data_IF_640257686292
#
_entry.id   IF_640257686292
#
_cell.length_a   1.000
_cell.length_b   1.000
_cell.length_c   1.000
_cell.angle_alpha   90.00
_cell.angle_beta   90.00
_cell.angle_gamma   90.00
#
_symmetry.space_group_name_H-M   'P 1'
#
loop_
_entity.id
_entity.type
_entity.pdbx_description
1 polymer ?
#
# COMPACT_ATOMS: atom_id res chain seq x y z
N UNK A 1 24.40 14.06 3.45
CA UNK A 1 25.04 14.17 1.34
C UNK A 1 24.19 13.53 0.45
N UNK A 2 24.75 14.03 -0.87
CA UNK A 2 23.40 13.48 -1.92
C UNK A 2 24.37 12.24 -1.99
N UNK A 3 26.03 12.12 -1.95
CA UNK A 3 27.05 10.75 -1.95
C UNK A 3 26.14 9.71 -0.67
N UNK A 4 25.76 10.15 0.35
CA UNK A 4 25.38 9.22 1.46
C UNK A 4 24.41 8.55 1.15
N UNK A 5 23.41 9.24 -0.04
CA UNK A 5 21.80 8.96 -0.48
C UNK A 5 22.49 7.52 -0.82
N UNK A 6 23.28 7.94 -2.17
CA UNK A 6 23.57 6.99 -3.32
C UNK A 6 24.20 6.01 -2.83
N UNK A 7 25.36 6.08 -2.01
CA UNK A 7 26.29 5.17 -1.23
C UNK A 7 24.78 4.03 -0.73
N UNK A 8 24.27 4.45 0.37
CA UNK A 8 23.35 3.91 1.12
C UNK A 8 22.29 3.05 0.33
N UNK A 9 21.85 3.93 -1.32
CA UNK A 9 20.92 3.22 -1.84
C UNK A 9 21.50 1.88 -2.57
N UNK A 10 22.80 2.54 -3.63
CA UNK A 10 23.50 1.15 -3.66
C UNK A 10 23.76 -0.12 -3.22
N UNK A 11 24.26 0.22 -1.61
CA UNK A 11 24.31 -0.89 -0.42
C UNK A 11 22.90 -1.92 -0.69
N UNK A 12 21.93 -0.99 -0.21
CA UNK A 12 20.47 -1.70 -0.36
C UNK A 12 20.34 -2.07 -1.94
N UNK A 13 20.58 -1.66 -2.77
CA UNK A 13 20.11 -3.07 -4.09
C UNK A 13 20.47 -3.73 -4.05
N UNK A 14 22.48 -3.64 -3.98
CA UNK A 14 23.15 -4.83 -4.04
C UNK A 14 22.52 -5.90 -3.25
N UNK A 15 22.12 -5.47 -1.83
CA UNK A 15 21.36 -6.41 -0.50
C UNK A 15 20.55 -7.34 -1.19
N UNK A 16 19.33 -6.60 -1.94
CA UNK A 16 18.26 -7.15 -2.15
C UNK A 16 18.78 -7.85 -3.27
N UNK A 17 19.17 -7.91 -4.33
CA UNK A 17 19.43 -8.44 -5.49
C UNK A 17 20.25 -10.12 -5.04
N UNK A 18 21.20 -9.87 -3.87
CA UNK A 18 22.11 -11.20 -3.90
C UNK A 18 20.97 -11.75 -2.76
N UNK A 19 20.03 -11.13 -1.70
CA UNK A 19 19.57 -11.82 -0.35
C UNK A 19 17.67 -12.11 -0.66
N UNK A 20 17.47 -10.75 -1.30
CA UNK A 20 15.27 -10.88 -1.18
C UNK A 20 14.83 -11.24 -2.83
N UNK A 21 15.98 -11.70 -3.64
CA UNK A 21 15.66 -11.96 -5.23
C UNK A 21 15.16 -13.16 -6.13
N UNK A 22 14.29 -13.35 -6.13
CA UNK A 22 13.99 -14.41 -6.93
C UNK A 22 13.36 -14.40 -7.88
N UNK A 23 13.68 -14.80 -9.39
CA UNK A 23 12.95 -14.68 -10.58
C UNK A 23 12.88 -13.44 -11.02
N UNK A 24 13.30 -12.35 -10.52
CA UNK A 24 13.90 -11.28 -10.71
C UNK A 24 12.64 -10.36 -9.98
N UNK A 25 12.11 -11.00 -9.11
CA UNK A 25 11.36 -10.29 -8.01
C UNK A 25 11.47 -9.94 -6.83
N UNK A 26 11.80 -9.24 -5.49
CA UNK A 26 11.75 -9.31 -4.38
C UNK A 26 10.92 -10.12 -3.96
N UNK A 27 11.21 -10.60 -2.98
CA UNK A 27 10.55 -12.22 -1.94
C UNK A 27 10.68 -11.53 -0.67
N UNK A 28 9.69 -11.26 0.12
CA UNK A 28 9.70 -11.19 1.49
C UNK A 28 9.46 -12.66 2.43
N UNK A 29 9.74 -12.67 3.41
CA UNK A 29 9.32 -13.55 4.51
C UNK A 29 8.11 -13.17 5.17
N UNK A 30 7.32 -14.30 6.04
CA UNK A 30 6.00 -13.45 6.93
C UNK A 30 6.59 -11.95 7.80
N UNK A 31 5.93 -11.49 8.05
CA UNK A 31 5.97 -10.59 8.61
C UNK A 31 7.15 -9.41 8.98
N UNK A 32 7.87 -9.43 7.32
CA UNK A 32 7.77 -8.48 6.69
C UNK A 32 7.65 -7.22 5.82
N UNK A 33 6.25 -7.55 6.02
CA UNK A 33 5.81 -5.93 5.21
C UNK A 33 5.08 -5.47 6.35
N UNK A 34 4.62 -4.08 5.99
CA UNK A 34 3.97 -3.01 7.17
C UNK A 34 2.61 -3.87 7.52
N UNK A 35 1.94 -4.80 6.80
CA UNK A 35 1.19 -5.92 7.46
C UNK A 35 1.82 -7.38 7.80
N UNK A 36 2.32 -6.91 9.24
CA UNK A 36 3.15 -7.86 9.72
C UNK A 36 2.56 -8.46 10.77
N UNK A 37 1.26 -9.44 10.52
CA UNK A 37 0.39 -10.31 11.58
C UNK A 37 0.12 -11.08 10.77
N UNK A 38 0.37 -12.72 11.07
CA UNK A 38 -0.23 -13.99 10.96
C UNK A 38 -1.32 -14.69 11.99
N UNK A 39 -2.05 -15.09 10.97
CA UNK A 39 -3.07 -16.06 11.07
C UNK A 39 -3.72 -16.80 10.08
N UNK A 40 -3.09 -18.28 10.80
CA UNK A 40 -3.51 -19.73 9.58
C UNK A 40 -2.50 -19.39 8.81
N UNK A 41 -2.36 -19.30 7.46
CA UNK A 41 -1.95 -18.95 6.19
C UNK A 41 -1.73 -17.39 5.71
N UNK A 42 -2.28 -17.10 6.48
CA UNK A 42 -2.48 -15.41 5.93
C UNK A 42 -1.15 -14.41 6.76
N UNK A 43 0.19 -15.00 6.20
CA UNK A 43 1.31 -14.46 6.48
C UNK A 43 2.18 -13.39 5.86
N UNK A 44 1.18 -13.14 4.28
CA UNK A 44 1.94 -12.21 3.53
C UNK A 44 3.57 -12.46 2.77
N UNK A 45 4.09 -13.31 3.48
CA UNK A 45 4.98 -14.44 2.37
C UNK A 45 4.95 -14.29 1.64
N UNK A 46 6.09 -13.93 0.89
CA UNK A 46 6.46 -14.00 -0.90
C UNK A 46 6.41 -12.86 -1.52
N UNK A 47 6.02 -12.88 -2.82
CA UNK A 47 6.46 -11.57 -3.95
C UNK A 47 4.88 -10.47 -3.51
N UNK A 48 5.18 -9.43 -2.90
CA UNK A 48 4.44 -8.83 -2.63
C UNK A 48 4.19 -7.40 -3.94
N UNK A 49 2.98 -6.40 -3.76
CA UNK A 49 2.98 -5.77 -4.84
C UNK A 49 3.29 -4.24 -4.43
N UNK A 50 3.36 -3.63 -3.04
CA UNK A 50 4.17 -2.35 -2.39
C UNK A 50 5.54 -2.79 -2.52
N UNK A 51 6.08 -3.93 -1.86
CA UNK A 51 7.73 -3.88 -2.07
C UNK A 51 8.04 -3.82 -3.32
N UNK A 52 7.79 -4.46 -4.36
CA UNK A 52 7.84 -4.50 -5.96
C UNK A 52 7.94 -2.96 -6.29
N UNK A 53 6.97 -2.31 -5.84
CA UNK A 53 6.64 -1.09 -6.55
C UNK A 53 7.86 0.29 -5.50
N UNK A 54 8.26 0.09 -4.26
CA UNK A 54 9.09 0.44 -3.56
C UNK A 54 10.01 0.63 -4.35
N UNK A 55 10.64 -1.00 -5.02
CA UNK A 55 11.90 -1.24 -5.48
C UNK A 55 11.95 -0.82 -6.48
N UNK A 56 11.04 -0.58 -7.70
CA UNK A 56 10.54 0.58 -9.12
C UNK A 56 11.23 1.65 -8.52
N UNK A 57 10.54 2.50 -7.30
CA UNK A 57 10.79 3.36 -7.33
C UNK A 57 12.57 4.17 -6.66
N UNK A 58 13.39 3.14 -6.00
CA UNK A 58 14.13 3.30 -5.98
C UNK A 58 15.28 2.96 -6.90
N UNK A 59 14.57 2.05 -7.69
CA UNK A 59 15.57 1.85 -9.03
C UNK A 59 15.40 3.48 -10.19
N UNK A 60 14.72 4.19 -10.31
CA UNK A 60 14.42 5.27 -10.73
C UNK A 60 15.01 6.28 -9.95
N UNK A 61 14.75 6.45 -8.83
CA UNK A 61 15.65 7.61 -8.33
C UNK A 61 17.31 7.11 -8.04
N UNK A 62 17.74 5.88 -7.80
CA UNK A 62 18.95 5.75 -8.71
C UNK A 62 19.54 6.22 -9.79
N UNK A 63 18.60 5.98 -10.63
CA UNK A 63 18.99 6.60 -12.43
C UNK A 63 18.66 7.97 -11.86
N UNK A 64 18.12 8.39 -12.01
CA UNK A 64 18.14 10.15 -11.70
C UNK A 64 19.03 10.81 -11.03
N UNK A 65 19.74 10.32 -9.93
CA UNK A 65 20.77 10.34 -9.06
C UNK A 65 22.28 10.39 -9.83
N UNK A 66 22.43 8.84 -10.61
CA UNK A 66 23.30 8.72 -10.76
C UNK A 66 23.45 8.55 -12.47
N UNK A 67 22.54 9.03 -13.00
CA UNK A 67 22.19 8.20 -14.45
C UNK A 67 23.03 7.42 -15.33
N UNK A 68 23.19 6.37 -13.98
CA UNK A 68 23.59 5.25 -14.55
C UNK A 68 22.48 4.33 -15.46
N UNK A 69 22.92 3.71 -16.20
CA UNK A 69 21.58 2.78 -17.46
C UNK A 69 21.21 1.57 -16.51
N UNK A 70 22.71 0.71 -15.80
CA UNK A 70 21.72 -0.04 -15.83
C UNK A 70 20.66 -0.01 -14.72
N UNK A 71 20.33 1.09 -13.78
CA UNK A 71 18.90 1.38 -12.82
C UNK A 71 18.03 1.40 -13.28
N UNK A 72 18.29 1.92 -15.02
CA UNK A 72 16.70 2.24 -16.21
C UNK A 72 16.44 0.40 -16.55
N UNK A 73 17.63 0.14 -16.87
CA UNK A 73 17.29 -1.47 -17.08
C UNK A 73 17.03 -2.43 -15.91
N UNK A 74 16.54 -2.17 -15.32
CA UNK A 74 16.35 -2.79 -13.66
C UNK A 74 14.89 -2.48 -13.53
N UNK A 75 14.94 -1.38 -13.72
CA UNK A 75 13.77 -0.53 -13.74
C UNK A 75 12.75 -0.85 -14.71
N UNK A 76 13.07 -1.20 -16.22
CA UNK A 76 12.42 -1.72 -17.20
C UNK A 76 11.78 -2.81 -16.52
N UNK A 77 12.49 -3.59 -16.50
CA UNK A 77 12.65 -5.05 -16.31
C UNK A 77 11.57 -5.54 -15.71
N UNK A 78 11.73 -5.44 -14.30
CA UNK A 78 10.63 -5.05 -13.04
C UNK A 78 9.32 -4.55 -13.47
N UNK A 79 9.60 -3.39 -14.00
CA UNK A 79 7.84 -2.88 -14.66
C UNK A 79 6.95 -3.73 -15.34
N UNK A 80 8.03 -4.05 -16.37
CA UNK A 80 7.34 -5.58 -17.48
C UNK A 80 6.60 -7.05 -16.77
N UNK A 81 7.20 -7.21 -15.58
CA UNK A 81 6.95 -8.20 -15.09
C UNK A 81 6.06 -7.82 -14.30
N UNK A 82 5.61 -6.69 -13.22
CA UNK A 82 4.84 -6.03 -12.47
C UNK A 82 3.37 -6.11 -13.47
N UNK A 83 3.72 -5.83 -14.32
CA UNK A 83 2.47 -5.32 -15.23
C UNK A 83 1.87 -6.92 -16.04
N UNK A 84 2.61 -7.75 -16.31
CA UNK A 84 2.25 -9.03 -17.20
C UNK A 84 2.07 -9.89 -15.57
N UNK A 85 2.22 -10.22 -14.39
CA UNK A 85 1.94 -10.32 -13.39
C UNK A 85 0.88 -10.33 -12.36
N UNK A 86 0.88 -9.02 -12.05
CA UNK A 86 0.11 -8.06 -11.12
C UNK A 86 -0.94 -7.85 -11.58
N UNK A 87 -1.35 -7.44 -13.17
CA UNK A 87 -2.08 -6.61 -13.73
C UNK A 87 -3.55 -7.70 -14.77
N UNK A 88 -4.35 -7.96 -13.97
CA UNK A 88 -5.68 -8.48 -15.11
C UNK A 88 -6.36 -7.39 -15.37
N UNK A 89 -6.35 -6.28 -15.93
CA UNK A 89 -7.14 -5.40 -16.46
C UNK A 89 -8.13 -4.88 -15.98
N UNK A 90 -8.44 -5.22 -14.62
CA UNK A 90 -9.43 -4.52 -13.08
C UNK A 90 -8.80 -4.46 -12.24
N UNK A 91 -8.08 -4.74 -11.93
CA UNK A 91 -7.40 -5.07 -10.20
C UNK A 91 -6.20 -5.15 -10.15
N UNK A 92 -4.80 -4.50 -9.54
CA UNK A 92 -3.51 -4.86 -9.43
C UNK A 92 -3.69 -5.75 -7.96
N UNK A 93 -3.09 -6.91 -8.31
CA UNK A 93 -2.99 -7.97 -7.37
C UNK A 93 -2.05 -7.60 -6.08
N UNK A 94 -2.47 -8.41 -4.96
CA UNK A 94 -1.50 -7.75 -3.40
C UNK A 94 -0.81 -8.53 -3.60
N UNK A 95 -0.28 -9.79 -4.21
CA UNK A 95 0.86 -10.50 -4.34
C UNK A 95 1.09 -11.07 -5.64
N UNK A 96 2.07 -12.32 -5.87
CA UNK A 96 1.56 -12.85 -7.04
C UNK A 96 0.89 -13.68 -7.30
N UNK A 97 -0.31 -14.45 -7.86
CA UNK A 97 -0.94 -15.06 -7.88
C UNK A 97 -2.15 -14.50 -6.79
N UNK A 98 -1.98 -13.71 -6.02
CA UNK A 98 -3.04 -12.99 -4.72
C UNK A 98 -3.65 -11.92 -5.66
N UNK A 99 -4.79 -11.82 -5.95
CA UNK A 99 -5.53 -11.18 -6.01
C UNK A 99 -6.77 -10.66 -4.91
N UNK A 100 -6.49 -10.98 -3.95
CA UNK A 100 -7.42 -10.29 -2.64
C UNK A 100 -7.15 -9.14 -2.59
N UNK A 101 -8.07 -8.08 -2.82
CA UNK A 101 -8.10 -6.69 -2.62
C UNK A 101 -7.52 -6.43 -1.37
N UNK A 102 -6.29 -5.43 -1.46
CA UNK A 102 -5.97 -4.76 -0.25
C UNK A 102 -5.30 -3.32 -0.21
N UNK A 103 -5.48 -2.22 0.30
CA UNK A 103 -5.17 -1.34 0.92
C UNK A 103 -3.86 -0.73 -0.41
N UNK A 104 -2.86 -2.12 -0.16
CA UNK A 104 -1.55 -1.96 -0.97
C UNK A 104 -1.43 -1.40 -2.11
N UNK A 105 -2.17 -1.49 -3.16
CA UNK A 105 -2.42 -0.67 -4.34
C UNK A 105 -2.37 0.40 -4.10
N UNK A 106 -2.13 1.50 -3.04
CA UNK A 106 -2.55 2.69 -3.23
C UNK A 106 -0.98 3.53 -2.61
N UNK A 107 0.11 2.32 -2.08
CA UNK A 107 1.38 2.07 -1.45
C UNK A 107 2.31 2.23 -3.51
N UNK A 108 1.58 1.07 -4.18
CA UNK A 108 2.37 1.00 -5.17
C UNK A 108 1.94 1.83 -6.18
N UNK A 109 1.08 2.56 -6.10
CA UNK A 109 0.60 4.05 -6.62
C UNK A 109 1.29 5.41 -6.63
N UNK A 110 1.47 5.39 -5.12
CA UNK A 110 2.08 6.54 -4.63
C UNK A 110 3.86 6.19 -4.76
N UNK A 111 4.50 5.28 -4.96
CA UNK A 111 5.68 4.75 -4.91
C UNK A 111 6.05 4.38 -6.19
N UNK A 112 5.26 4.16 -7.26
CA UNK A 112 5.54 3.88 -8.57
C UNK A 112 4.67 4.42 -9.24
N UNK A 113 4.03 5.54 -9.53
CA UNK A 113 2.87 5.85 -10.17
C UNK A 113 3.00 5.20 -11.92
N UNK A 114 4.64 5.45 -12.48
CA UNK A 114 4.25 4.80 -13.79
C UNK A 114 4.28 3.62 -14.00
N UNK A 115 3.76 2.52 -13.15
CA UNK A 115 3.40 1.36 -13.37
C UNK A 115 2.28 1.01 -14.02
N UNK A 116 1.76 1.83 -14.29
CA UNK A 116 -0.08 1.79 -15.10
C UNK A 116 -0.02 2.81 -15.51
N UNK A 117 -0.98 3.21 -16.93
CA UNK A 117 -1.81 4.25 -16.86
C UNK A 117 -2.61 5.07 -16.19
N UNK A 118 -2.93 6.20 -15.91
CA UNK A 118 -4.12 6.71 -15.20
C UNK A 118 -5.08 6.00 -15.53
N UNK A 119 -5.65 5.94 -16.85
CA UNK A 119 -6.92 4.74 -16.71
C UNK A 119 -7.25 3.53 -16.19
N UNK A 120 -5.94 2.68 -16.28
CA UNK A 120 -5.81 1.78 -15.41
C UNK A 120 -5.52 1.50 -13.99
N UNK A 121 -4.94 2.98 -13.36
CA UNK A 121 -5.07 2.78 -12.29
C UNK A 121 -6.71 3.41 -11.43
N UNK A 122 -7.21 4.32 -12.49
CA UNK A 122 -8.35 4.50 -12.11
C UNK A 122 -9.62 3.33 -12.49
N UNK A 123 -9.56 2.50 -13.21
CA UNK A 123 -10.30 1.40 -12.77
C UNK A 123 -9.54 0.35 -11.81
N UNK A 124 -8.49 0.22 -11.73
CA UNK A 124 -7.89 -0.33 -10.22
C UNK A 124 -8.46 -0.10 -9.16
N UNK A 125 -8.86 1.26 -8.33
CA UNK A 125 -8.88 1.93 -7.90
C UNK A 125 -10.58 1.92 -7.81
N UNK A 126 -11.47 2.16 -8.61
CA UNK A 126 -13.02 2.23 -8.98
C UNK A 126 -13.33 0.44 -8.46
N UNK A 127 -12.48 -0.41 -9.10
CA UNK A 127 -12.99 -1.89 -8.52
C UNK A 127 -12.47 -2.34 -7.19
N UNK A 128 -11.24 -2.01 -6.73
CA UNK A 128 -10.60 -2.16 -5.46
C UNK A 128 -11.73 -1.21 -4.06
N UNK A 129 -11.85 -0.40 -4.28
CA UNK A 129 -13.07 0.30 -3.09
C UNK A 129 -14.24 0.00 -3.03
N UNK A 130 -14.66 -1.08 -3.75
CA UNK A 130 -15.84 -1.60 -4.16
C UNK A 130 -15.62 -2.53 -2.79
N UNK A 131 -14.67 -3.04 -2.60
CA UNK A 131 -14.74 -4.15 -1.53
C UNK A 131 -13.83 -3.71 -0.58
N UNK A 132 -13.15 -2.40 -0.42
CA UNK A 132 -12.34 -1.67 0.16
C UNK A 132 -12.84 -0.64 1.36
N UNK A 133 -14.07 -0.14 0.68
CA UNK A 133 -14.65 0.97 0.93
C UNK A 133 -15.16 1.11 2.24
N UNK A 134 -15.09 1.58 3.49
CA UNK A 134 -16.19 1.84 4.87
C UNK A 134 -16.70 3.14 4.88
N UNK A 135 -18.23 2.78 5.36
CA UNK A 135 -18.87 3.83 5.55
C UNK A 135 -18.64 5.18 6.14
N UNK A 136 -17.67 5.07 6.38
CA UNK A 136 -16.95 6.64 8.02
C UNK A 136 -16.24 7.39 7.07
N UNK A 137 -15.38 6.44 5.68
CA UNK A 137 -14.57 7.31 4.79
C UNK A 137 -13.05 6.50 4.83
N UNK A 138 -12.86 5.48 5.82
CA UNK A 138 -12.08 4.45 5.63
C UNK A 138 -11.69 3.03 4.43
N UNK A 139 -10.68 2.59 4.75
CA UNK A 139 -10.32 1.44 4.25
C UNK A 139 -10.15 0.39 4.59
N UNK A 140 -10.60 -1.06 4.22
CA UNK A 140 -10.22 -2.02 4.92
C UNK A 140 -8.89 -1.91 4.62
N UNK A 141 -8.42 -2.90 5.57
CA UNK A 141 -6.82 -4.18 4.87
C UNK A 141 -6.89 -5.21 3.85
N UNK A 142 -8.21 -5.74 4.08
CA UNK A 142 -8.73 -7.01 3.80
C UNK A 142 -10.11 -6.50 2.69
N UNK A 143 -10.54 -7.30 1.57
CA UNK A 143 -11.72 -7.44 1.05
C UNK A 143 -12.71 -7.66 2.20
N UNK A 144 -13.74 -7.07 2.15
CA UNK A 144 -14.76 -7.23 2.82
C UNK A 144 -15.27 -8.53 3.27
N UNK A 145 -15.60 -9.20 1.72
CA UNK A 145 -16.12 -10.24 1.56
C UNK A 145 -15.11 -11.86 1.73
N UNK A 146 -13.94 -11.31 2.54
CA UNK A 146 -13.19 -12.26 2.70
C UNK A 146 -13.45 -13.43 3.89
N UNK A 147 -13.39 -14.32 3.94
CA UNK A 147 -13.56 -14.86 5.49
C UNK A 147 -12.45 -14.82 6.54
N UNK A 148 -11.45 -13.99 6.06
CA UNK A 148 -10.90 -13.21 7.13
C UNK A 148 -11.37 -12.11 7.78
N UNK A 149 -12.44 -11.16 7.10
CA UNK A 149 -12.78 -10.11 7.18
C UNK A 149 -13.29 -9.74 9.04
N UNK A 150 -13.01 -8.93 9.88
CA UNK A 150 -13.89 -8.42 10.57
C UNK A 150 -14.48 -7.09 11.14
N UNK A 151 -15.52 -6.65 10.80
CA UNK A 151 -15.53 -5.22 11.17
C UNK A 151 -15.33 -4.58 12.60
N UNK A 152 -15.19 -5.52 13.83
CA UNK A 152 -15.45 -5.11 14.89
C UNK A 152 -13.69 -4.96 15.04
N UNK A 153 -13.13 -4.25 15.76
CA UNK A 153 -11.61 -3.66 16.29
C UNK A 153 -11.83 -4.74 17.54
N UNK A 154 -10.66 -5.30 17.25
CA UNK A 154 -9.92 -6.88 18.60
C UNK A 154 -9.22 -6.16 19.31
N UNK A 155 -8.74 -4.65 19.06
CA UNK A 155 -7.46 -4.01 19.90
C UNK A 155 -6.00 -4.75 19.55
N UNK A 156 -5.52 -5.33 20.34
CA UNK A 156 -3.90 -5.41 20.24
C UNK A 156 -4.41 -7.43 19.54
N UNK A 157 -5.39 -8.07 18.77
CA UNK A 157 -5.68 -8.50 19.12
C UNK A 157 -5.36 -8.98 17.26
N UNK A 158 -4.56 -9.56 17.10
CA UNK A 158 -4.26 -9.67 15.28
C UNK A 158 -5.62 -9.60 14.43
N UNK A 159 -6.53 -10.47 14.99
CA UNK A 159 -7.69 -10.67 14.47
C UNK A 159 -8.11 -9.59 12.83
N UNK A 160 -8.21 -8.91 13.69
CA UNK A 160 -8.83 -7.60 13.18
C UNK A 160 -7.83 -6.98 12.60
N UNK A 161 -6.34 -6.40 12.95
CA UNK A 161 -5.76 -5.44 12.70
C UNK A 161 -5.03 -5.09 11.25
N UNK A 162 -5.10 -6.30 10.68
CA UNK A 162 -4.85 -6.43 8.97
C UNK A 162 -5.60 -7.15 8.02
N UNK A 163 -7.00 -7.10 9.15
CA UNK A 163 -8.43 -8.04 8.35
C UNK A 163 -9.40 -7.25 8.58
N UNK A 164 -9.48 -5.53 8.65
CA UNK A 164 -10.28 -4.91 8.89
C UNK A 164 -10.38 -3.86 9.18
N UNK A 165 -9.27 -3.33 10.52
CA UNK A 165 -9.12 -2.35 10.60
C UNK A 165 -8.76 -1.00 9.64
N UNK A 166 -8.95 -0.04 9.86
CA UNK A 166 -8.68 0.87 9.06
C UNK A 166 -7.28 2.02 9.34
N UNK A 167 -6.16 2.18 8.96
CA UNK A 167 -5.14 2.70 9.31
C UNK A 167 -5.10 4.31 8.33
N UNK A 168 -4.90 5.32 9.40
CA UNK A 168 -5.27 6.63 8.86
C UNK A 168 -4.04 6.65 7.70
N UNK A 169 -2.92 6.00 7.92
CA UNK A 169 -1.61 6.87 7.20
C UNK A 169 -2.12 6.21 5.10
N UNK A 170 -2.52 5.01 5.83
CA UNK A 170 -2.60 4.51 4.37
C UNK A 170 -3.92 5.12 3.44
N UNK A 171 -4.93 5.72 4.08
CA UNK A 171 -5.88 6.57 4.24
C UNK A 171 -6.12 7.27 3.61
N UNK A 172 -4.74 8.35 4.19
CA UNK A 172 -4.37 9.42 3.32
C UNK A 172 -3.66 9.32 2.57
N UNK A 173 -2.56 8.17 2.12
CA UNK A 173 -2.09 7.95 1.15
C UNK A 173 -2.93 7.88 -0.15
N UNK A 174 -4.25 7.11 0.10
CA UNK A 174 -5.19 6.75 -0.91
C UNK A 174 -5.83 7.95 -1.20
N UNK A 175 -5.78 8.59 -0.86
CA UNK A 175 -6.56 10.38 -0.84
C UNK A 175 -5.80 10.99 -1.55
N UNK A 176 -4.48 10.95 -1.43
CA UNK A 176 -3.30 11.38 -2.31
C UNK A 176 -2.99 11.08 -4.08
N UNK A 177 -3.40 9.56 -3.90
CA UNK A 177 -3.43 8.91 -5.13
C UNK A 177 -4.50 8.82 -5.89
N UNK A 178 -6.02 9.00 -5.24
CA UNK A 178 -6.85 9.51 -5.82
C UNK A 178 -6.96 10.60 -6.70
N UNK A 179 -6.74 11.63 -6.36
CA UNK A 179 -6.53 12.92 -6.39
C UNK A 179 -5.30 13.54 -7.18
N UNK A 180 -4.17 12.44 -7.47
CA UNK A 180 -3.59 12.66 -8.39
C UNK A 180 -4.31 11.95 -10.01
N UNK A 181 -4.42 10.89 -9.47
CA UNK A 181 -5.05 9.93 -10.15
C UNK A 181 -6.27 10.55 -11.11
N UNK A 182 -7.46 10.53 -10.35
CA UNK A 182 -8.78 11.47 -11.19
C UNK A 182 -9.46 11.79 -9.84
N UNK A 183 -9.08 13.30 -9.77
CA UNK A 183 -9.96 14.11 -8.34
C UNK A 183 -11.50 14.22 -8.48
N UNK A 184 -11.85 14.19 -9.93
CA UNK A 184 -13.20 14.34 -10.09
C UNK A 184 -13.93 13.23 -10.23
N UNK A 185 -13.15 12.13 -10.60
CA UNK A 185 -13.85 10.89 -10.25
C UNK A 185 -13.96 10.65 -8.83
N UNK A 186 -13.04 10.58 -7.58
CA UNK A 186 -13.18 10.19 -6.56
C UNK A 186 -13.12 11.43 -5.65
N UNK A 187 -13.76 12.30 -6.36
CA UNK A 187 -13.64 13.85 -5.58
C UNK A 187 -14.70 13.33 -3.71
N UNK A 188 -15.57 12.58 -3.85
CA UNK A 188 -16.03 11.86 -2.75
C UNK A 188 -15.96 10.94 -1.32
N UNK A 189 -14.74 10.51 -2.36
CA UNK A 189 -13.90 9.55 -1.64
C UNK A 189 -12.90 10.23 -0.72
N UNK A 190 -12.39 11.20 -1.20
CA UNK A 190 -11.18 11.82 -1.08
C UNK A 190 -11.29 13.08 -0.07
N UNK A 191 -12.47 13.73 -0.56
CA UNK A 191 -13.44 14.52 0.92
C UNK A 191 -14.10 13.50 1.82
N UNK A 192 -14.61 12.34 2.41
CA UNK A 192 -14.79 12.23 2.89
C UNK A 192 -13.39 10.89 4.24
N UNK A 193 -12.39 11.11 2.92
CA UNK A 193 -11.72 10.50 4.23
C UNK A 193 -10.64 12.08 4.73
N UNK A 194 -10.52 12.92 4.00
CA UNK A 194 -10.32 14.10 4.62
C UNK A 194 -11.12 14.72 5.88
N UNK A 195 -12.02 14.31 5.61
CA UNK A 195 -13.42 14.81 6.58
C UNK A 195 -13.09 13.76 8.24
N UNK A 196 -12.52 12.58 7.56
CA UNK A 196 -12.60 11.41 8.66
C UNK A 196 -11.44 11.59 9.38
N UNK A 197 -9.93 12.15 8.78
CA UNK A 197 -9.37 11.96 9.48
C UNK A 197 -8.75 13.73 10.28
N UNK A 198 -9.74 14.29 9.59
CA UNK A 198 -9.85 16.01 10.19
C UNK A 198 -10.79 15.96 11.78
N UNK A 199 -11.78 14.95 11.48
CA UNK A 199 -12.08 14.67 13.01
C UNK A 199 -11.48 13.70 13.56
N UNK A 200 -10.78 12.87 13.48
CA UNK A 200 -10.29 11.68 14.19
C UNK A 200 -9.19 12.61 14.91
N UNK A 201 -8.11 13.72 14.43
CA UNK A 201 -7.02 14.57 14.62
C UNK A 201 -7.73 15.50 15.76
N UNK A 202 -9.09 16.03 15.52
CA UNK A 202 -9.48 17.13 16.33
C UNK A 202 -10.30 17.24 17.34
N UNK A 203 -10.82 15.51 17.32
CA UNK A 203 -12.22 15.16 18.07
C UNK A 203 -12.66 13.95 19.16
N UNK A 204 -11.28 13.20 18.48
CA UNK A 204 -11.77 11.75 18.74
C UNK A 204 -10.13 11.19 19.77
N UNK A 205 -9.32 11.32 19.41
CA UNK A 205 -7.76 10.53 19.58
C UNK A 205 -7.32 11.56 20.63
N UNK A 206 -5.99 11.44 20.64
CA UNK A 206 -5.06 12.68 21.28
C UNK A 206 -5.01 13.85 20.05
N UNK A 207 -5.71 15.14 20.29
CA UNK A 207 -5.93 16.43 19.78
C UNK A 207 -4.89 16.26 19.24
N UNK A 208 -4.67 16.34 17.81
CA UNK A 208 -3.56 17.03 17.16
C UNK A 208 -3.05 15.98 16.64
N UNK A 209 -2.62 14.90 16.43
CA UNK A 209 -2.05 13.54 16.45
C UNK A 209 -3.07 12.88 16.05
N UNK A 210 -2.85 11.53 15.12
CA UNK A 210 -3.33 10.29 14.25
C UNK A 210 -3.56 9.45 15.47
N UNK A 211 -4.37 8.54 15.76
CA UNK A 211 -4.20 7.07 16.32
C UNK A 211 -3.81 6.38 15.11
N UNK A 212 -3.13 5.39 15.21
CA UNK A 212 -2.26 4.37 14.44
C UNK A 212 -3.52 3.57 13.32
N UNK A 213 -5.03 3.42 13.99
CA UNK A 213 -5.91 2.74 13.27
C UNK A 213 -7.37 2.95 13.54
N UNK A 214 -8.31 2.70 13.11
CA UNK A 214 -9.82 2.40 13.71
C UNK A 214 -10.63 1.39 13.33
N UNK A 215 -11.70 0.88 13.39
CA UNK A 215 -12.18 -0.12 13.41
C UNK A 215 -13.19 0.13 12.01
N UNK A 216 -13.31 -0.96 11.49
CA UNK A 216 -13.76 -1.06 10.11
C UNK A 216 -15.40 -0.99 10.27
N UNK A 217 -15.70 -0.61 11.40
CA UNK A 217 -17.44 -0.46 11.68
C UNK A 217 -17.88 0.92 11.59
N UNK A 218 -16.78 1.90 12.24
CA UNK A 218 -16.61 3.16 13.04
C UNK A 218 -15.70 3.68 12.85
N UNK A 219 -16.10 5.01 12.45
CA UNK A 219 -14.50 5.85 12.87
C UNK A 219 -14.46 5.73 14.14
N UNK A 220 -13.09 5.66 15.12
CA UNK A 220 -12.83 5.30 16.24
C UNK A 220 -11.24 5.65 15.76
N UNK A 221 -10.82 5.75 17.56
CA UNK A 221 -9.18 5.72 17.48
C UNK A 221 -8.97 5.02 18.42
N UNK A 222 -7.90 3.94 17.69
CA UNK A 222 -7.65 2.54 18.49
C UNK A 222 -6.04 2.40 18.18
N UNK A 223 -5.09 1.20 19.13
CA UNK A 223 -4.38 1.25 18.76
C UNK A 223 -3.06 2.36 19.44
N UNK A 224 -2.32 2.48 19.05
CA UNK A 224 -1.05 3.91 19.39
C UNK A 224 -1.94 5.55 19.02
N UNK A 225 -2.62 6.02 19.88
CA UNK A 225 -3.43 7.41 20.05
C UNK A 225 -2.35 8.70 19.26
N UNK A 226 -0.67 8.17 19.00
CA UNK A 226 -0.39 9.55 18.77
C UNK A 226 0.74 9.45 17.39
N UNK A 227 0.74 8.68 16.63
CA UNK A 227 1.46 8.34 15.61
C UNK A 227 1.55 9.67 14.61
#
# INVERSE_FOLDING_TARGET
TLYEIESALEKSINGLLKYHTKAGFEVNDKLETWMDTEIENDNRRGIRVEIQALRLGMYKLMFELTQNQKYRVFENILKMKMKDKFWNGKILADGLNDFTPRPNIFIAAYAYPELMTNKEWEACFENSLKNLWLDWGGLSTIDKNSPLFTDASTGEDIKSYHRGDSWFWINNMAALTLNKINKNKFKKNIQKIIDASTAEILWKGCIGCHAELSSAKELSSKGCFNQ
#
